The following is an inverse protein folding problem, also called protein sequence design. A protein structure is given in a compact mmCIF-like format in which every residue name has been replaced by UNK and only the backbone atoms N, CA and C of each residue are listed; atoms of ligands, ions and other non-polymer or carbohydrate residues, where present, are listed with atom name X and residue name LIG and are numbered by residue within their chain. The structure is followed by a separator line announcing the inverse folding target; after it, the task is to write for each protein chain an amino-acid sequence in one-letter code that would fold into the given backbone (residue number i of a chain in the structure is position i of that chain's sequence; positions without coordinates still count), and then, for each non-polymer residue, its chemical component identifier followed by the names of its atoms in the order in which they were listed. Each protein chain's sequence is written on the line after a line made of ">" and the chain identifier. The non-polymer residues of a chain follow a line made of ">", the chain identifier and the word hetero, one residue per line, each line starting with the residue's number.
data_IF_770627471786
#
_entry.id   IF_770627471786
#
_cell.length_a   1.000
_cell.length_b   1.000
_cell.length_c   1.000
_cell.angle_alpha   90.00
_cell.angle_beta   90.00
_cell.angle_gamma   90.00
#
_symmetry.space_group_name_H-M   'P 1'
#
loop_
_entity.id
_entity.type
_entity.pdbx_description
1 polymer ?
#
# COMPACT_ATOMS: atom_id res chain seq x y z
N UNK A 1 -11.52 1.06 -2.48
CA UNK A 1 -10.10 1.18 -2.27
C UNK A 1 -9.28 0.82 -3.25
N UNK A 2 -8.90 -0.41 -3.29
CA UNK A 2 -8.48 -1.15 -4.38
C UNK A 2 -8.61 -0.45 -5.78
N UNK A 3 -9.56 0.09 -6.19
CA UNK A 3 -9.75 0.35 -7.60
C UNK A 3 -9.09 1.92 -7.69
N UNK A 4 -9.82 2.33 -6.48
CA UNK A 4 -9.15 4.12 -6.68
C UNK A 4 -7.50 4.18 -6.08
N UNK A 5 -6.82 3.52 -5.57
CA UNK A 5 -5.79 3.75 -5.51
C UNK A 5 -4.92 3.45 -6.84
N UNK A 6 -5.16 2.24 -7.52
CA UNK A 6 -5.24 1.75 -8.51
C UNK A 6 -4.69 2.85 -9.92
N UNK A 7 -6.31 3.44 -9.96
CA UNK A 7 -6.72 4.88 -10.45
C UNK A 7 -5.70 6.15 -9.90
N UNK A 8 -5.56 5.83 -8.81
CA UNK A 8 -4.51 6.93 -8.89
C UNK A 8 -2.99 6.90 -8.92
N UNK A 9 -2.13 5.73 -9.14
CA UNK A 9 -1.21 5.03 -9.72
C UNK A 9 -1.15 5.16 -11.06
N UNK A 10 -1.79 4.70 -11.91
CA UNK A 10 -2.84 5.01 -13.22
C UNK A 10 -2.54 6.32 -13.75
N UNK A 11 -3.20 7.63 -12.98
CA UNK A 11 -2.78 8.92 -13.19
C UNK A 11 -1.55 9.15 -12.95
N UNK A 12 -1.21 8.81 -11.86
CA UNK A 12 0.46 9.47 -11.57
C UNK A 12 1.08 8.95 -12.64
N UNK A 13 1.56 8.01 -13.08
CA UNK A 13 2.14 7.45 -14.12
C UNK A 13 2.16 7.97 -15.40
N UNK A 14 0.90 8.35 -15.80
CA UNK A 14 0.44 9.34 -17.23
C UNK A 14 1.28 10.07 -17.31
N UNK A 15 0.74 11.23 -15.88
CA UNK A 15 1.15 12.67 -15.70
C UNK A 15 2.73 12.84 -15.53
N UNK A 16 3.41 11.80 -15.11
CA UNK A 16 5.08 12.04 -14.85
C UNK A 16 5.65 11.96 -16.08
N UNK A 17 4.97 10.94 -16.71
CA UNK A 17 5.65 10.45 -18.09
C UNK A 17 5.21 11.43 -19.16
N UNK A 18 3.75 12.00 -19.24
CA UNK A 18 3.82 13.66 -19.78
C UNK A 18 4.53 14.51 -19.40
N UNK A 19 5.13 14.28 -18.20
CA UNK A 19 6.19 15.81 -17.74
C UNK A 19 7.93 15.20 -18.45
N UNK A 20 8.13 13.68 -18.33
CA UNK A 20 8.94 13.85 -18.87
C UNK A 20 9.43 14.03 -20.30
N UNK A 21 8.27 13.61 -21.13
CA UNK A 21 8.05 14.02 -22.93
C UNK A 21 8.12 15.63 -22.93
N UNK A 22 7.93 16.57 -22.32
CA UNK A 22 7.39 17.95 -21.92
C UNK A 22 9.41 18.39 -21.47
N UNK A 23 9.53 17.60 -20.88
CA UNK A 23 11.32 18.03 -20.59
C UNK A 23 11.99 17.86 -22.09
N UNK A 24 12.00 16.63 -22.54
CA UNK A 24 12.35 16.07 -23.82
C UNK A 24 11.85 17.30 -24.82
N UNK A 25 11.10 17.97 -24.52
CA UNK A 25 10.80 18.94 -26.22
C UNK A 25 11.27 20.41 -25.72
N UNK A 26 11.95 20.43 -25.40
CA UNK A 26 12.83 21.34 -24.71
C UNK A 26 11.96 23.04 -24.23
N UNK A 27 10.54 22.43 -23.65
CA UNK A 27 9.84 23.70 -23.38
C UNK A 27 10.47 23.85 -21.60
N UNK A 28 10.81 22.77 -20.76
CA UNK A 28 11.35 23.06 -19.57
C UNK A 28 12.56 24.05 -19.71
N UNK A 29 13.33 25.12 -19.58
CA UNK A 29 14.56 25.56 -19.12
C UNK A 29 15.26 25.38 -18.04
N UNK A 30 14.78 24.35 -17.08
CA UNK A 30 14.98 24.37 -15.69
C UNK A 30 16.09 22.84 -15.77
N UNK A 31 15.75 21.81 -16.66
CA UNK A 31 16.60 20.93 -17.07
C UNK A 31 17.47 20.82 -18.15
N UNK A 32 18.63 20.48 -17.86
CA UNK A 32 19.93 20.44 -19.17
C UNK A 32 19.55 19.68 -19.80
N UNK A 33 18.57 19.20 -20.05
CA UNK A 33 18.33 17.96 -21.40
C UNK A 33 18.08 18.32 -22.48
N UNK A 34 18.74 17.86 -23.76
CA UNK A 34 18.97 18.21 -25.02
C UNK A 34 17.57 17.75 -25.37
N UNK A 35 17.16 18.67 -26.20
CA UNK A 35 15.60 18.32 -27.04
C UNK A 35 15.79 16.74 -27.89
N UNK A 36 14.80 16.06 -27.61
CA UNK A 36 15.27 14.97 -28.67
C UNK A 36 13.27 14.38 -28.38
N UNK A 37 12.66 15.02 -29.78
CA UNK A 37 11.62 14.51 -30.53
C UNK A 37 11.05 12.95 -30.87
N UNK A 38 12.09 12.33 -30.61
CA UNK A 38 11.68 11.19 -31.14
C UNK A 38 11.41 10.41 -29.42
N UNK A 39 11.97 11.35 -28.76
CA UNK A 39 11.49 10.58 -26.74
C UNK A 39 10.53 11.08 -26.46
N UNK A 40 10.46 12.25 -27.02
CA UNK A 40 9.35 12.97 -26.50
C UNK A 40 7.82 12.33 -27.46
N UNK A 41 7.95 11.54 -28.53
CA UNK A 41 6.89 10.64 -28.94
C UNK A 41 6.77 9.74 -28.31
N UNK A 42 8.15 9.00 -28.19
CA UNK A 42 7.78 8.30 -27.41
C UNK A 42 7.32 7.70 -26.07
N UNK A 43 7.36 8.93 -24.98
CA UNK A 43 6.86 9.14 -23.75
C UNK A 43 5.67 9.43 -23.70
N UNK A 44 4.92 10.48 -24.94
CA UNK A 44 3.04 10.32 -24.97
C UNK A 44 2.80 9.17 -25.25
N UNK A 45 3.24 8.46 -25.97
CA UNK A 45 2.74 7.10 -26.57
C UNK A 45 3.24 6.00 -25.63
N UNK A 46 4.10 5.67 -24.68
CA UNK A 46 3.81 5.27 -23.74
C UNK A 46 2.85 5.60 -22.03
N UNK A 47 2.62 7.09 -21.87
CA UNK A 47 1.70 7.86 -21.67
C UNK A 47 0.06 6.80 -21.72
N UNK A 48 -0.48 7.14 -23.50
CA UNK A 48 -1.57 7.10 -23.61
C UNK A 48 -1.63 5.09 -23.34
N UNK A 49 -0.67 4.48 -23.80
CA UNK A 49 -0.57 2.83 -23.38
C UNK A 49 -1.12 2.65 -21.85
N UNK A 50 -0.70 3.44 -20.98
CA UNK A 50 -0.93 3.57 -19.77
C UNK A 50 -2.50 3.77 -19.23
N UNK A 51 -2.76 4.83 -20.14
CA UNK A 51 -4.24 5.20 -20.12
C UNK A 51 -4.98 4.22 -20.05
N UNK A 52 -4.95 3.54 -21.68
CA UNK A 52 -6.09 2.50 -21.90
C UNK A 52 -5.97 1.21 -21.20
N UNK A 53 -4.85 1.43 -20.17
CA UNK A 53 -5.38 0.20 -18.95
C UNK A 53 -6.54 -0.22 -18.81
N UNK A 54 -6.91 -1.39 -18.56
CA UNK A 54 -8.40 -1.69 -18.15
C UNK A 54 -8.13 -2.52 -17.10
N UNK A 55 -8.82 -2.37 -15.49
CA UNK A 55 -9.06 -2.76 -14.28
C UNK A 55 -9.36 -4.14 -14.54
N UNK A 56 -10.62 -4.22 -15.63
CA UNK A 56 -11.76 -5.66 -15.66
C UNK A 56 -11.08 -6.62 -16.03
N UNK A 57 -10.27 -6.36 -17.14
CA UNK A 57 -9.21 -7.03 -17.69
C UNK A 57 -7.54 -7.28 -17.14
N UNK A 58 -7.80 -7.72 -15.87
CA UNK A 58 -6.38 -7.61 -14.99
C UNK A 58 -5.15 -8.70 -15.45
N UNK A 59 -5.61 -9.61 -16.67
CA UNK A 59 -4.35 -10.18 -17.05
C UNK A 59 -3.88 -9.78 -18.13
N UNK A 60 -5.03 -8.97 -18.87
CA UNK A 60 -4.14 -7.95 -20.31
C UNK A 60 -3.33 -6.83 -19.27
N UNK A 61 -3.89 -6.15 -18.55
CA UNK A 61 -3.70 -5.24 -17.86
C UNK A 61 -2.33 -5.31 -17.50
N UNK A 62 -2.30 -6.64 -16.92
CA UNK A 62 -1.00 -7.09 -15.95
C UNK A 62 0.11 -6.92 -17.06
N UNK A 63 -0.15 -7.84 -17.85
CA UNK A 63 0.59 -8.60 -19.61
C UNK A 63 1.11 -6.69 -20.33
N UNK A 64 0.48 -6.05 -20.14
CA UNK A 64 0.60 -4.69 -20.65
C UNK A 64 1.57 -3.88 -20.41
N UNK A 65 1.30 -3.77 -18.87
CA UNK A 65 2.01 -3.05 -17.73
C UNK A 65 3.29 -3.44 -17.65
N UNK A 66 3.44 -5.12 -17.87
CA UNK A 66 5.22 -5.25 -17.96
C UNK A 66 5.84 -5.63 -18.93
N UNK A 67 5.25 -4.90 -20.32
CA UNK A 67 5.74 -4.91 -21.34
C UNK A 67 6.55 -2.85 -21.55
N UNK A 68 5.31 -2.43 -20.87
CA UNK A 68 5.47 -0.87 -20.57
C UNK A 68 6.92 -0.66 -19.84
N UNK A 69 6.75 -1.75 -18.35
CA UNK A 69 8.06 -2.01 -17.80
C UNK A 69 9.33 -2.31 -18.75
N UNK A 70 9.20 -3.05 -19.27
CA UNK A 70 10.09 -3.77 -19.80
C UNK A 70 11.09 -2.38 -21.23
N UNK A 71 10.30 -1.89 -21.72
CA UNK A 71 10.62 -1.14 -22.62
C UNK A 71 11.29 0.47 -22.30
N UNK A 72 10.70 0.80 -20.71
CA UNK A 72 11.48 1.47 -20.11
C UNK A 72 12.43 1.64 -19.45
N UNK A 73 12.68 -0.08 -19.21
CA UNK A 73 13.83 -0.01 -18.90
C UNK A 73 15.22 -0.34 -20.20
N UNK A 74 14.75 -0.51 -21.19
CA UNK A 74 15.23 -0.70 -22.78
C UNK A 74 15.78 1.05 -23.12
N UNK A 75 14.39 2.10 -23.12
CA UNK A 75 14.78 3.01 -23.49
C UNK A 75 15.87 4.00 -22.72
N UNK A 76 16.19 3.63 -21.00
CA UNK A 76 16.98 4.15 -19.90
C UNK A 76 18.26 3.27 -20.65
N UNK A 77 18.32 2.22 -20.94
CA UNK A 77 19.50 1.44 -21.82
C UNK A 77 20.22 2.64 -22.61
N UNK A 78 19.06 2.46 -23.62
CA UNK A 78 19.56 2.81 -25.56
C UNK A 78 20.14 4.20 -25.36
N UNK A 79 19.36 4.97 -24.89
CA UNK A 79 19.59 6.65 -24.58
C UNK A 79 20.84 6.72 -23.78
N UNK A 80 21.28 6.36 -22.79
CA UNK A 80 21.84 6.83 -21.87
C UNK A 80 21.51 7.47 -20.66
N UNK A 81 20.04 7.36 -20.38
CA UNK A 81 19.33 8.04 -19.91
C UNK A 81 19.89 8.23 -18.11
N UNK A 82 20.46 7.15 -17.76
CA UNK A 82 21.29 6.53 -16.63
C UNK A 82 21.98 8.00 -16.35
N UNK A 83 22.66 8.60 -17.63
CA UNK A 83 23.60 9.87 -16.59
C UNK A 83 22.85 11.00 -16.51
N UNK A 84 21.58 11.06 -16.82
CA UNK A 84 21.13 12.34 -15.87
C UNK A 84 19.85 11.74 -14.55
N UNK A 85 20.43 11.62 -13.91
CA UNK A 85 19.85 11.48 -12.22
C UNK A 85 18.04 11.45 -11.95
N UNK A 86 17.64 12.58 -12.38
CA UNK A 86 16.71 12.99 -12.68
C UNK A 86 15.69 11.92 -13.26
N UNK A 87 15.90 12.22 -14.81
CA UNK A 87 15.47 11.42 -15.59
C UNK A 87 15.15 9.97 -14.92
N UNK A 88 16.56 9.31 -14.49
CA UNK A 88 16.75 8.05 -13.96
C UNK A 88 16.06 7.94 -12.61
N UNK A 89 15.34 9.17 -11.68
CA UNK A 89 14.47 8.94 -10.79
C UNK A 89 13.57 8.64 -11.02
N UNK A 90 12.74 9.47 -11.95
CA UNK A 90 11.19 9.75 -12.71
C UNK A 90 10.92 8.38 -13.08
N UNK A 91 11.75 7.57 -14.08
CA UNK A 91 11.52 6.46 -14.99
C UNK A 91 11.44 5.35 -13.31
N UNK A 92 12.57 5.55 -12.78
CA UNK A 92 12.38 4.15 -11.57
C UNK A 92 10.89 3.99 -10.49
N UNK A 93 10.68 5.54 -10.35
CA UNK A 93 9.29 6.04 -9.52
C UNK A 93 8.45 5.36 -10.39
N UNK A 94 8.33 5.91 -11.94
CA UNK A 94 7.01 5.10 -12.71
C UNK A 94 7.34 3.65 -12.69
N UNK A 95 8.38 2.89 -12.65
CA UNK A 95 8.15 1.48 -12.92
C UNK A 95 7.57 1.38 -11.08
N UNK A 96 7.82 1.68 -10.24
CA UNK A 96 7.52 1.42 -8.79
C UNK A 96 5.60 1.74 -9.39
N UNK A 97 5.42 2.53 -9.40
CA UNK A 97 3.45 2.36 -9.39
C UNK A 97 3.34 1.99 -10.54
N UNK A 98 3.94 1.56 -11.39
CA UNK A 98 3.09 0.57 -12.34
C UNK A 98 3.21 -1.42 -11.75
N UNK A 99 4.65 -1.82 -11.21
CA UNK A 99 4.77 -2.77 -10.07
C UNK A 99 3.69 -2.70 -8.90
N UNK A 100 3.35 -1.25 -8.47
CA UNK A 100 1.98 -1.43 -7.10
C UNK A 100 0.75 -1.85 -8.18
N UNK A 101 0.84 -1.24 -9.35
CA UNK A 101 -1.06 -1.67 -10.04
C UNK A 101 -0.89 -2.93 -10.30
N UNK A 102 0.04 -3.86 -10.64
CA UNK A 102 0.27 -5.18 -10.98
C UNK A 102 -0.05 -5.79 -9.50
N UNK A 103 0.51 -5.50 -8.64
CA UNK A 103 0.56 -6.32 -7.17
C UNK A 103 -0.94 -5.81 -6.90
N UNK A 104 -1.89 -4.80 -6.84
CA UNK A 104 -2.92 -4.43 -6.40
C UNK A 104 -3.91 -5.09 -6.97
N UNK A 105 -3.46 -5.44 -8.89
CA UNK A 105 -4.54 -6.49 -9.36
C UNK A 105 -4.54 -7.85 -9.25
N UNK A 106 -3.40 -8.21 -8.52
CA UNK A 106 -2.96 -9.85 -8.06
C UNK A 106 -3.67 -10.03 -6.94
N UNK A 107 -4.40 -9.31 -5.64
CA UNK A 107 -4.81 -9.51 -4.74
C UNK A 107 -6.76 -9.76 -4.93
N UNK A 108 -6.61 -10.97 -4.92
CA UNK A 108 -8.05 -11.86 -4.66
C UNK A 108 -8.66 -11.46 -3.91
N UNK A 109 -10.17 -10.96 -3.67
CA UNK A 109 -10.61 -10.89 -2.43
C UNK A 109 -10.88 -12.25 -1.40
N UNK A 110 -11.18 -13.47 -2.56
CA UNK A 110 -11.16 -14.98 -1.85
C UNK A 110 -9.42 -15.27 -0.33
N UNK A 111 -8.65 -14.06 -1.08
CA UNK A 111 -7.14 -14.25 -0.28
C UNK A 111 -7.41 -13.30 0.85
N UNK A 112 -8.24 -12.26 0.75
CA UNK A 112 -8.27 -11.11 1.58
C UNK A 112 -9.58 -11.66 2.47
N UNK A 113 -10.50 -12.58 2.35
CA UNK A 113 -11.29 -13.07 3.00
C UNK A 113 -10.45 -14.01 3.69
N UNK A 114 -9.88 -14.77 3.44
CA UNK A 114 -8.95 -16.34 3.92
C UNK A 114 -8.24 -15.45 4.82
N UNK A 115 -7.15 -14.45 4.73
CA UNK A 115 -6.58 -13.26 5.77
C UNK A 115 -7.16 -13.12 6.61
N UNK A 116 -8.54 -12.40 6.88
CA UNK A 116 -9.56 -12.27 7.65
C UNK A 116 -9.68 -13.60 8.04
N UNK A 117 -10.09 -14.20 8.30
CA UNK A 117 -10.61 -15.74 9.26
C UNK A 117 -9.38 -15.60 9.86
N UNK A 118 -8.47 -16.13 9.05
CA UNK A 118 -7.06 -17.02 9.46
C UNK A 118 -6.53 -15.65 10.74
N UNK A 119 -6.46 -14.37 10.32
CA UNK A 119 -5.87 -13.40 11.08
C UNK A 119 -6.88 -12.75 12.42
N UNK A 120 -8.28 -13.67 12.36
CA UNK A 120 -9.00 -13.22 13.61
C UNK A 120 -8.27 -13.94 15.14
N UNK A 121 -8.51 -12.75 15.93
CA UNK A 121 -7.77 -13.32 16.83
C UNK A 121 -8.47 -12.74 18.37
N UNK A 122 -9.65 -13.09 18.18
CA UNK A 122 -11.23 -13.32 19.43
C UNK A 122 -10.20 -14.21 20.14
N UNK A 123 -9.89 -15.43 19.57
CA UNK A 123 -9.31 -16.14 21.45
C UNK A 123 -8.42 -15.67 21.56
N UNK A 124 -7.32 -14.59 21.53
CA UNK A 124 -6.66 -14.05 22.41
C UNK A 124 -7.07 -13.25 23.38
N UNK A 125 -8.25 -12.90 23.58
CA UNK A 125 -8.74 -12.09 24.79
C UNK A 125 -8.69 -13.30 26.16
N UNK A 126 -8.62 -14.69 25.90
CA UNK A 126 -9.09 -15.72 27.06
C UNK A 126 -7.09 -16.33 27.68
N UNK A 127 -6.83 -16.00 26.18
CA UNK A 127 -5.64 -16.46 26.79
C UNK A 127 -4.32 -15.25 27.22
N UNK A 128 -4.60 -14.13 26.97
CA UNK A 128 -3.66 -13.48 26.66
C UNK A 128 -3.12 -12.93 28.16
N UNK A 129 -3.88 -12.81 29.09
CA UNK A 129 -3.95 -12.77 30.69
C UNK A 129 -2.61 -13.96 31.11
N UNK A 130 -2.37 -14.94 30.18
CA UNK A 130 -1.50 -15.81 30.47
C UNK A 130 0.15 -15.54 30.10
N UNK A 131 0.15 -14.29 28.95
CA UNK A 131 1.60 -13.71 28.58
C UNK A 131 1.78 -12.43 29.49
N UNK A 132 0.67 -11.91 30.14
CA UNK A 132 1.09 -11.17 30.92
C UNK A 132 2.18 -10.84 31.85
N UNK A 133 2.65 -11.82 32.76
CA UNK A 133 3.91 -12.22 33.47
C UNK A 133 5.12 -12.17 32.56
N UNK A 134 4.88 -12.91 31.04
CA UNK A 134 6.29 -12.81 30.33
C UNK A 134 6.51 -11.48 29.68
N UNK A 135 5.27 -10.61 29.24
CA UNK A 135 5.61 -9.17 29.07
C UNK A 135 6.38 -8.10 29.87
N UNK A 136 5.75 -8.47 31.19
CA UNK A 136 6.23 -7.27 32.39
C UNK A 136 7.57 -7.79 32.33
N UNK A 137 7.75 -8.75 32.60
CA UNK A 137 9.45 -9.51 33.02
C UNK A 137 9.93 -8.75 31.73
N UNK A 138 9.78 -8.79 30.24
CA UNK A 138 10.55 -8.43 29.34
C UNK A 138 10.39 -6.78 29.14
N UNK A 139 9.87 -6.15 29.86
CA UNK A 139 9.39 -4.51 29.58
C UNK A 139 10.83 -4.24 31.08
N UNK A 140 10.55 -5.41 31.97
CA UNK A 140 11.64 -4.99 33.30
C UNK A 140 12.88 -5.25 32.19
N UNK A 141 13.26 -5.93 31.58
CA UNK A 141 14.73 -6.38 31.74
C UNK A 141 14.98 -5.11 29.90
N UNK A 142 14.14 -4.51 29.31
CA UNK A 142 14.39 -4.42 28.24
C UNK A 142 13.17 -2.85 27.84
N UNK A 143 13.12 -1.74 28.32
CA UNK A 143 12.17 -0.97 28.37
C UNK A 143 11.75 -0.89 26.73
N UNK A 144 12.91 -0.83 25.73
CA UNK A 144 12.38 -0.80 24.25
C UNK A 144 11.42 -1.78 23.53
N UNK A 145 10.85 -2.72 25.18
CA UNK A 145 10.17 -3.92 24.44
C UNK A 145 8.59 -3.58 24.09
N UNK A 146 8.74 -2.31 24.87
CA UNK A 146 6.87 -1.47 24.68
C UNK A 146 6.51 -1.20 23.18
N UNK A 147 7.65 -0.39 22.95
CA UNK A 147 7.53 0.18 21.46
C UNK A 147 7.03 -1.21 20.59
N UNK A 148 7.71 -2.35 21.05
CA UNK A 148 7.47 -3.45 20.52
C UNK A 148 5.86 -3.99 20.50
N UNK A 149 5.61 -4.38 21.64
CA UNK A 149 4.60 -4.59 21.95
C UNK A 149 3.34 -3.84 21.60
N UNK A 150 3.21 -2.69 21.30
CA UNK A 150 2.19 -1.66 20.47
C UNK A 150 1.41 -2.10 19.72
N UNK A 151 2.07 -3.47 18.74
CA UNK A 151 1.92 -4.29 17.18
C UNK A 151 0.71 -4.87 18.08
N UNK A 152 1.42 -5.67 19.58
CA UNK A 152 0.32 -6.66 19.79
C UNK A 152 -1.00 -6.43 20.16
N UNK A 153 -0.98 -5.29 20.92
CA UNK A 153 -2.01 -4.25 21.58
C UNK A 153 -2.96 -3.32 20.24
N UNK A 154 -2.36 -3.24 19.64
CA UNK A 154 -2.98 -2.93 18.16
C UNK A 154 -4.08 -4.09 17.49
N UNK A 155 -3.16 -4.95 17.95
CA UNK A 155 -3.85 -6.33 17.13
C UNK A 155 -5.03 -7.38 17.78
N UNK A 156 -4.88 -6.86 19.05
CA UNK A 156 -5.48 -7.14 19.99
C UNK A 156 -7.08 -5.81 19.87
N UNK A 157 -7.17 -5.45 20.06
CA UNK A 157 -8.06 -3.89 19.64
C UNK A 157 -8.73 -4.54 18.09
N UNK A 158 -8.06 -5.57 17.33
CA UNK A 158 -9.00 -5.74 15.91
C UNK A 158 -9.74 -6.75 15.94
N UNK A 159 -9.76 -7.79 17.66
CA UNK A 159 -10.17 -8.83 17.68
C UNK A 159 -11.24 -8.26 18.23
N UNK A 160 -11.81 -6.95 18.65
CA UNK A 160 -13.25 -6.49 18.91
C UNK A 160 -13.85 -5.85 17.92
N UNK A 161 -13.75 -5.57 16.75
CA UNK A 161 -14.39 -5.48 15.18
C UNK A 161 -14.89 -6.41 14.76
N UNK A 162 -14.94 -7.75 15.26
CA UNK A 162 -15.96 -8.78 14.65
C UNK A 162 -16.98 -9.07 15.60
N UNK A 163 -17.11 -8.98 17.31
CA UNK A 163 -18.31 -9.05 17.79
C UNK A 163 -18.82 -7.44 17.57
N UNK A 164 -18.83 -6.00 17.39
CA UNK A 164 -19.53 -5.42 17.06
C UNK A 164 -19.90 -5.12 15.68
N UNK A 165 -19.19 -5.68 14.79
CA UNK A 165 -19.92 -5.90 13.50
C UNK A 165 -21.47 -6.54 13.91
N UNK A 166 -21.11 -8.20 14.29
CA UNK A 166 -22.43 -8.94 14.40
C UNK A 166 -23.67 -8.38 15.24
N UNK A 167 -23.31 -7.62 16.63
CA UNK A 167 -24.37 -6.69 17.49
C UNK A 167 -24.92 -5.56 16.49
N UNK A 168 -23.91 -4.61 15.84
CA UNK A 168 -24.66 -3.74 14.59
C UNK A 168 -25.25 -4.40 13.72
N UNK A 169 -25.32 -5.43 13.44
CA UNK A 169 -25.97 -6.31 11.91
C UNK A 169 -27.39 -6.39 12.60
N UNK A 170 -27.44 -7.23 14.13
CA UNK A 170 -28.67 -7.05 14.74
C UNK A 170 -29.59 -6.20 15.10
N UNK A 171 -28.75 -4.50 14.53
CA UNK A 171 -29.92 -3.53 15.05
C UNK A 171 -29.94 -3.17 16.25
N UNK A 172 -28.78 -3.93 17.06
CA UNK A 172 -29.09 -3.75 18.53
C UNK A 172 -28.55 -2.12 18.92
N UNK A 173 -29.02 -1.73 19.46
CA UNK A 173 -29.30 -0.33 20.19
C UNK A 173 -27.52 -0.18 21.28
N UNK A 174 -27.30 -1.27 21.81
CA UNK A 174 -25.68 -1.53 22.74
C UNK A 174 -24.92 -1.34 22.01
N UNK A 175 -24.66 -1.13 20.74
CA UNK A 175 -23.25 -0.79 20.08
C UNK A 175 -22.51 -0.08 20.56
N UNK A 176 -22.97 0.94 20.81
CA UNK A 176 -21.91 2.02 21.53
C UNK A 176 -21.75 1.37 23.39
N UNK A 177 -22.70 1.27 23.83
CA UNK A 177 -22.32 1.14 25.63
C UNK A 177 -20.75 -0.36 25.08
N UNK A 178 -21.26 -1.14 24.15
CA UNK A 178 -20.51 -2.67 23.86
C UNK A 178 -18.92 -1.91 23.68
N UNK A 179 -19.23 -1.14 22.34
CA UNK A 179 -18.01 -0.26 21.93
C UNK A 179 -17.00 -0.03 23.23
N UNK A 180 -17.69 1.03 24.04
CA UNK A 180 -17.15 1.75 25.04
C UNK A 180 -16.36 0.45 26.24
N UNK A 181 -17.15 -0.20 26.71
CA UNK A 181 -17.21 -1.53 27.41
C UNK A 181 -15.68 -2.00 27.43
N UNK A 182 -15.58 -2.67 25.60
CA UNK A 182 -14.60 -3.70 25.16
C UNK A 182 -13.27 -2.33 24.93
N UNK A 183 -13.50 -0.99 24.23
CA UNK A 183 -12.32 -0.17 24.58
C UNK A 183 -11.99 0.17 25.87
N UNK A 184 -12.41 0.21 26.85
CA UNK A 184 -12.40 0.12 28.41
C UNK A 184 -11.44 -1.09 29.00
N UNK A 185 -11.56 -2.42 28.92
CA UNK A 185 -11.19 -3.25 28.89
C UNK A 185 -9.63 -3.12 28.38
N UNK A 186 -9.87 -2.80 27.15
CA UNK A 186 -8.07 -2.88 26.23
C UNK A 186 -7.17 -2.43 27.08
N UNK A 187 -7.43 -0.81 27.47
CA UNK A 187 -6.60 0.14 27.87
C UNK A 187 -6.79 -0.01 29.50
N UNK A 188 -7.96 -0.90 30.22
CA UNK A 188 -7.26 -1.47 31.31
C UNK A 188 -5.95 -2.63 31.20
N UNK A 189 -6.12 -3.36 30.51
CA UNK A 189 -4.99 -4.61 30.38
C UNK A 189 -3.96 -3.62 29.92
N UNK A 190 -3.99 -2.69 28.83
CA UNK A 190 -2.51 -2.00 28.50
C UNK A 190 -2.26 -1.58 29.73
N UNK A 191 -2.81 -0.99 30.48
CA UNK A 191 -2.03 -0.47 31.78
C UNK A 191 -1.51 -1.66 32.99
N UNK A 192 -2.39 -2.34 32.89
CA UNK A 192 -1.81 -3.69 33.53
C UNK A 192 -0.62 -4.23 32.98
N UNK A 193 -0.15 -4.65 31.89
CA UNK A 193 0.94 -5.29 31.44
C UNK A 193 2.18 -3.75 31.45
N UNK A 194 1.72 -2.55 31.48
CA UNK A 194 2.90 -1.38 31.43
C UNK A 194 3.10 -0.94 33.25
N UNK A 195 2.64 -1.65 33.80
CA UNK A 195 2.87 -1.67 35.45
C UNK A 195 3.61 -2.78 35.86
#
# INVERSE_FOLDING_TARGET
>A
EKFDRWTANRKEAVERLIELADVFSGTMPLTRVEKNDNLQTWFRTMAKRIESLDFEDWTSAGRQTNQIMTALDEVQQFHELDTNMQVKQFLNDNKRLLSTMILLNNVQESTISIMDLVADLSYAWIIIDSFTGVMQEGIKRSPSLVTKLRATFLKLSSALDLPLVRINQVGSNDLMIVSHYYSGELVAYVRKVLQ
#
